data_IF_367606847940
#
_entry.id   IF_367606847940
#
_cell.length_a   1.000
_cell.length_b   1.000
_cell.length_c   1.000
_cell.angle_alpha   90.00
_cell.angle_beta   90.00
_cell.angle_gamma   90.00
#
_symmetry.space_group_name_H-M   'P 1'
#
loop_
_entity.id
_entity.type
_entity.pdbx_description
1 polymer ?
#
# COMPACT_ATOMS: atom_id res chain seq x y z
N UNK A 1 24.64 -11.81 -8.39
CA UNK A 1 23.77 -12.13 -7.52
C UNK A 1 23.58 -11.16 -6.72
N UNK A 2 22.39 -10.26 -7.00
CA UNK A 2 22.19 -9.20 -6.01
C UNK A 2 21.22 -9.40 -4.71
N UNK A 3 21.59 -9.46 -3.97
CA UNK A 3 20.75 -9.95 -2.91
C UNK A 3 18.83 -9.28 -2.78
N UNK A 4 18.25 -9.82 -2.54
CA UNK A 4 16.69 -9.11 -2.42
C UNK A 4 16.45 -8.84 -1.01
N UNK A 5 17.04 -7.75 -0.58
CA UNK A 5 16.47 -6.74 0.84
C UNK A 5 14.79 -6.59 0.61
N UNK A 6 14.19 -7.50 1.81
CA UNK A 6 12.76 -7.41 1.84
C UNK A 6 12.96 -6.10 2.41
N UNK A 7 13.20 -5.06 2.61
CA UNK A 7 13.17 -3.68 3.20
C UNK A 7 11.97 -2.67 1.99
N UNK A 8 10.94 -3.14 2.75
CA UNK A 8 9.79 -2.70 1.03
C UNK A 8 9.43 -1.14 1.03
N UNK A 9 10.71 -0.73 0.40
CA UNK A 9 10.18 0.63 0.05
C UNK A 9 9.45 1.03 -1.36
N UNK A 10 8.36 1.11 -1.19
CA UNK A 10 7.49 1.17 -2.39
C UNK A 10 8.66 1.69 -3.79
N UNK A 11 8.85 1.04 -4.95
CA UNK A 11 9.76 2.13 -5.64
C UNK A 11 9.11 3.42 -6.21
N UNK A 12 9.49 4.90 -6.08
CA UNK A 12 9.56 6.00 -5.69
C UNK A 12 7.31 5.86 -6.45
N UNK A 13 6.53 5.39 -5.61
CA UNK A 13 5.13 5.79 -6.07
C UNK A 13 5.07 7.36 -6.44
N UNK A 14 4.60 7.99 -7.52
CA UNK A 14 4.04 8.77 -7.20
C UNK A 14 2.58 8.91 -6.29
N UNK A 15 2.51 10.10 -5.57
CA UNK A 15 1.28 10.56 -4.56
C UNK A 15 -0.14 10.04 -5.27
N UNK A 16 -0.45 10.52 -6.46
CA UNK A 16 -1.54 9.61 -7.46
C UNK A 16 -1.36 7.97 -7.37
N UNK A 17 -0.38 7.15 -7.85
CA UNK A 17 -0.13 6.04 -7.63
C UNK A 17 -0.78 5.29 -6.49
N UNK A 18 -0.12 6.21 -4.81
CA UNK A 18 -0.50 5.45 -3.81
C UNK A 18 -2.20 5.52 -3.61
N UNK A 19 -2.37 6.81 -3.81
CA UNK A 19 -4.32 6.68 -4.05
C UNK A 19 -5.14 5.58 -4.85
N UNK A 20 -4.53 5.57 -6.03
CA UNK A 20 -4.96 4.39 -6.73
C UNK A 20 -4.55 3.03 -6.24
N UNK A 21 -3.44 2.78 -5.63
CA UNK A 21 -3.18 1.29 -4.80
C UNK A 21 -4.35 1.48 -3.61
N UNK A 22 -4.18 2.25 -2.82
CA UNK A 22 -5.06 2.37 -1.45
C UNK A 22 -6.70 2.34 -2.15
N UNK A 23 -7.04 3.11 -3.34
CA UNK A 23 -8.53 2.27 -3.71
C UNK A 23 -8.68 1.18 -3.84
N UNK A 24 -7.84 0.38 -4.79
CA UNK A 24 -7.53 -0.91 -5.61
C UNK A 24 -8.19 -1.57 -4.35
N UNK A 25 -7.06 -1.61 -3.27
CA UNK A 25 -7.05 -2.44 -2.28
C UNK A 25 -8.41 -2.51 -1.45
N UNK A 26 -8.64 -1.85 -1.13
CA UNK A 26 -10.11 -0.77 -0.31
C UNK A 26 -11.37 -1.70 -1.29
N UNK A 27 -11.48 -1.98 -2.43
CA UNK A 27 -12.10 -2.52 -3.39
C UNK A 27 -12.33 -4.22 -3.30
N UNK A 28 -10.80 -4.59 -3.03
CA UNK A 28 -10.62 -5.85 -3.27
C UNK A 28 -10.80 -6.35 -1.78
N UNK A 29 -10.75 -5.73 -0.78
CA UNK A 29 -10.88 -6.10 0.83
C UNK A 29 -12.55 -6.44 1.11
N UNK A 30 -13.25 -5.50 0.01
CA UNK A 30 -14.78 -5.68 -0.15
C UNK A 30 -15.32 -6.82 -0.78
N UNK A 31 -14.67 -7.70 -1.14
CA UNK A 31 -14.85 -8.79 -2.35
C UNK A 31 -15.22 -9.88 -1.76
N UNK A 32 -16.94 -10.41 -1.94
CA UNK A 32 -17.02 -11.37 -1.16
C UNK A 32 -16.12 -13.00 -2.02
N UNK A 33 -16.01 -14.04 -1.00
CA UNK A 33 -14.92 -15.00 -1.14
C UNK A 33 -13.67 -14.83 -0.64
N UNK A 34 -12.93 -13.22 -0.36
CA UNK A 34 -11.67 -13.21 -0.17
C UNK A 34 -11.53 -14.16 1.12
N UNK A 35 -10.10 -14.70 1.13
CA UNK A 35 -9.69 -15.37 2.37
C UNK A 35 -9.21 -14.58 3.59
N UNK A 36 -9.57 -14.62 4.75
CA UNK A 36 -9.19 -14.56 6.00
C UNK A 36 -7.42 -13.94 5.77
N UNK A 37 -7.02 -14.85 5.74
CA UNK A 37 -4.91 -14.75 5.10
C UNK A 37 -5.19 -13.70 4.42
N UNK A 38 -5.82 -13.78 2.82
CA UNK A 38 -5.55 -12.84 1.95
C UNK A 38 -6.07 -10.78 2.72
N UNK A 39 -6.97 -11.18 3.20
CA UNK A 39 -7.65 -10.18 4.03
C UNK A 39 -6.15 -9.43 4.88
N UNK A 40 -6.04 -10.06 5.79
CA UNK A 40 -4.69 -9.94 6.75
C UNK A 40 -3.67 -9.49 5.94
N UNK A 41 -3.01 -9.71 4.93
CA UNK A 41 -2.15 -9.84 4.50
C UNK A 41 -2.33 -8.25 3.33
N UNK A 42 -3.76 -7.77 2.83
CA UNK A 42 -3.99 -7.05 1.98
C UNK A 42 -4.23 -5.66 3.15
N UNK A 43 -4.74 -5.64 4.44
CA UNK A 43 -4.79 -4.65 5.01
C UNK A 43 -3.70 -4.31 5.98
N UNK A 44 -2.45 -5.07 5.85
CA UNK A 44 -1.27 -4.72 6.23
C UNK A 44 -0.60 -4.31 4.94
N UNK A 45 -0.71 -4.05 3.60
CA UNK A 45 -0.67 -3.64 3.17
C UNK A 45 -1.23 -1.93 2.42
N UNK A 46 -2.33 -2.33 2.69
CA UNK A 46 -3.32 -1.10 3.21
C UNK A 46 -2.73 0.17 4.36
N UNK A 47 -2.34 -0.50 5.41
CA UNK A 47 -1.27 0.37 6.08
C UNK A 47 -0.18 1.01 6.20
N UNK A 48 0.88 0.63 5.29
CA UNK A 48 1.88 0.94 4.64
C UNK A 48 1.57 2.08 3.27
N UNK A 49 0.94 1.65 2.86
CA UNK A 49 0.26 2.75 1.71
C UNK A 49 0.10 3.95 2.72
N UNK A 50 -1.05 3.64 3.40
CA UNK A 50 -1.69 5.08 4.30
C UNK A 50 -0.51 6.03 4.89
N UNK A 51 0.39 5.16 5.69
CA UNK A 51 1.95 5.77 6.03
C UNK A 51 2.44 6.62 4.93
N UNK A 52 2.84 5.75 4.56
CA UNK A 52 3.58 6.76 3.09
C UNK A 52 3.13 7.88 2.43
N UNK A 53 1.71 7.72 2.09
CA UNK A 53 0.79 8.99 1.95
C UNK A 53 0.62 10.06 2.72
N UNK A 54 0.64 9.69 3.88
CA UNK A 54 0.79 10.59 5.25
C UNK A 54 2.32 11.26 4.86
N UNK A 55 3.15 10.72 5.22
CA UNK A 55 4.69 11.14 4.89
C UNK A 55 4.74 11.41 3.63
N UNK A 56 4.17 11.46 2.39
CA UNK A 56 4.38 12.29 1.21
C UNK A 56 3.71 13.85 1.92
N UNK A 57 2.78 13.52 2.67
CA UNK A 57 1.18 15.09 2.59
C UNK A 57 2.71 15.69 3.32
N UNK A 58 3.24 15.36 4.55
CA UNK A 58 4.15 15.82 5.44
C UNK A 58 5.46 16.89 4.67
N UNK A 59 6.00 15.94 3.87
CA UNK A 59 7.68 15.92 3.19
C UNK A 59 6.76 17.53 2.03
N UNK A 60 5.38 17.21 1.71
CA UNK A 60 5.50 17.99 0.14
C UNK A 60 4.32 19.34 0.52
N UNK A 61 3.43 19.43 1.86
CA UNK A 61 3.04 19.96 2.39
C UNK A 61 0.90 19.84 1.03
N UNK A 62 1.22 18.51 0.26
CA UNK A 62 0.05 18.22 -0.48
C UNK A 62 -1.47 18.89 0.60
#
# INVERSE_FOLDING_TARGET
MEEYKLGGSFPKLSYKNLKTLKHALQEYLKREGISENDKKSEQALLLKINDEIKLMRERYRF
#
